data_IF_795406132443
#
_entry.id   IF_795406132443
#
_cell.length_a   1.000
_cell.length_b   1.000
_cell.length_c   1.000
_cell.angle_alpha   90.00
_cell.angle_beta   90.00
_cell.angle_gamma   90.00
#
_symmetry.space_group_name_H-M   'P 1'
#
loop_
_entity.id
_entity.type
_entity.pdbx_description
1 polymer ?
#
# COMPACT_ATOMS: atom_id res chain seq x y z
N UNK A 1 25.01 -33.75 -39.27
CA UNK A 1 25.32 -33.24 -37.95
C UNK A 1 24.66 -31.80 -38.38
N UNK A 2 23.37 -31.37 -37.52
CA UNK A 2 23.06 -30.37 -37.57
C UNK A 2 23.76 -28.85 -37.68
N UNK A 3 23.97 -28.25 -38.67
CA UNK A 3 25.05 -26.97 -38.81
C UNK A 3 25.01 -26.19 -38.07
N UNK A 4 26.38 -25.69 -36.55
CA UNK A 4 26.05 -24.91 -35.81
C UNK A 4 25.49 -23.61 -36.37
N UNK A 5 26.31 -23.01 -37.44
CA UNK A 5 25.61 -21.83 -37.69
C UNK A 5 23.88 -21.27 -38.17
N UNK A 6 23.67 -22.60 -38.52
CA UNK A 6 21.81 -22.57 -38.40
C UNK A 6 21.12 -22.49 -36.80
N UNK A 7 22.02 -23.32 -35.75
CA UNK A 7 21.45 -23.34 -34.42
C UNK A 7 21.43 -21.52 -33.93
N UNK A 8 22.78 -21.11 -33.79
CA UNK A 8 22.88 -19.53 -33.42
C UNK A 8 21.70 -19.07 -34.39
N UNK A 9 21.34 -19.01 -35.67
CA UNK A 9 20.69 -18.25 -35.92
C UNK A 9 19.05 -18.42 -35.69
N UNK A 10 18.60 -19.89 -35.29
CA UNK A 10 17.36 -19.68 -34.45
C UNK A 10 17.36 -19.32 -33.14
N UNK A 11 18.26 -19.56 -32.30
CA UNK A 11 18.51 -18.74 -31.14
C UNK A 11 18.38 -17.30 -30.93
N UNK A 12 19.13 -16.88 -32.15
CA UNK A 12 19.06 -15.00 -31.92
C UNK A 12 17.51 -14.69 -32.36
N UNK A 13 16.89 -15.81 -33.42
CA UNK A 13 15.43 -15.40 -33.59
C UNK A 13 14.58 -15.36 -32.79
N UNK A 14 14.66 -16.64 -31.56
CA UNK A 14 13.91 -16.83 -30.45
C UNK A 14 14.09 -15.88 -29.16
N UNK A 15 15.39 -15.14 -29.41
CA UNK A 15 15.70 -14.28 -28.24
C UNK A 15 14.73 -12.71 -28.84
N UNK A 16 15.21 -12.69 -29.99
CA UNK A 16 14.36 -11.12 -30.85
C UNK A 16 12.97 -11.28 -30.72
N UNK A 17 12.30 -12.45 -30.83
CA UNK A 17 10.91 -12.77 -30.75
C UNK A 17 10.43 -12.80 -29.34
N UNK A 18 11.29 -12.70 -27.91
CA UNK A 18 10.70 -13.00 -26.72
C UNK A 18 10.69 -11.28 -26.29
N UNK A 19 11.87 -10.95 -26.83
CA UNK A 19 12.03 -9.20 -26.37
C UNK A 19 10.72 -8.76 -27.27
N UNK A 20 10.48 -8.99 -28.48
CA UNK A 20 9.22 -8.20 -29.32
C UNK A 20 7.74 -8.63 -28.25
N UNK A 21 7.92 -9.96 -27.64
CA UNK A 21 6.83 -9.66 -27.06
C UNK A 21 6.53 -9.32 -25.40
N UNK A 22 7.40 -9.03 -25.39
CA UNK A 22 7.71 -8.14 -23.19
C UNK A 22 7.74 -7.03 -23.98
N UNK A 23 8.18 -6.04 -25.31
CA UNK A 23 7.52 -4.93 -25.06
C UNK A 23 5.98 -4.83 -25.63
N UNK A 24 5.73 -5.68 -26.41
CA UNK A 24 4.25 -5.57 -26.65
C UNK A 24 2.78 -5.70 -25.63
N UNK A 25 3.55 -6.53 -24.71
CA UNK A 25 2.99 -6.58 -23.39
C UNK A 25 3.35 -5.70 -22.70
N UNK A 26 4.32 -4.98 -22.28
CA UNK A 26 4.59 -3.90 -21.40
C UNK A 26 3.99 -2.34 -21.79
N UNK A 27 3.66 -2.19 -23.31
CA UNK A 27 3.07 -1.29 -24.03
C UNK A 27 1.53 -1.28 -23.58
N UNK A 28 1.20 -2.38 -23.66
CA UNK A 28 -0.24 -2.58 -23.51
C UNK A 28 -0.65 -2.35 -22.30
N UNK A 29 -0.16 -2.79 -21.02
CA UNK A 29 -0.47 -2.42 -19.37
C UNK A 29 -0.24 -0.98 -19.41
N UNK A 30 0.70 -0.60 -20.09
CA UNK A 30 0.86 1.44 -20.15
C UNK A 30 -0.19 1.51 -20.60
N UNK A 31 -1.26 1.43 -21.68
CA UNK A 31 -2.12 2.27 -22.61
C UNK A 31 -2.92 2.18 -22.16
N UNK A 32 -3.47 1.31 -21.30
CA UNK A 32 -4.40 0.98 -20.31
C UNK A 32 -4.76 1.53 -18.71
N UNK A 33 -3.20 1.96 -18.56
CA UNK A 33 -2.90 3.18 -17.23
C UNK A 33 -3.84 4.09 -16.95
N UNK A 34 -4.80 4.40 -16.27
CA UNK A 34 -5.15 5.71 -15.78
C UNK A 34 -4.21 6.30 -14.88
N UNK A 35 -3.66 7.71 -15.13
CA UNK A 35 -2.91 8.13 -14.29
C UNK A 35 -3.69 8.10 -13.21
N UNK A 36 -3.03 7.83 -11.94
CA UNK A 36 -3.29 8.21 -10.83
C UNK A 36 -3.13 9.78 -10.52
N UNK A 37 -4.13 10.19 -10.70
CA UNK A 37 -4.62 11.56 -10.25
C UNK A 37 -4.28 11.70 -8.80
N UNK A 38 -3.21 11.32 -7.71
CA UNK A 38 -3.24 11.25 -6.32
C UNK A 38 -3.27 12.93 -6.44
N UNK A 39 -4.65 13.04 -6.44
CA UNK A 39 -5.42 14.80 -5.50
C UNK A 39 -5.91 14.52 -4.45
N UNK A 40 -4.89 13.97 -3.61
CA UNK A 40 -4.78 13.56 -2.12
C UNK A 40 -4.67 15.26 -1.50
N UNK A 41 -6.04 15.99 -1.66
CA UNK A 41 -6.16 17.15 -1.03
C UNK A 41 -5.14 17.25 0.54
N UNK A 42 -4.03 17.03 0.79
CA UNK A 42 -3.33 17.44 2.15
C UNK A 42 -3.55 18.42 2.62
N UNK A 43 -4.61 19.14 3.76
CA UNK A 43 -5.19 19.76 4.31
C UNK A 43 -3.77 20.66 4.79
N UNK A 44 -3.15 21.47 4.57
CA UNK A 44 -2.09 22.15 4.95
C UNK A 44 -3.02 22.69 6.45
N UNK A 45 -2.61 21.60 7.50
CA UNK A 45 -3.33 22.44 8.86
C UNK A 45 -1.99 23.30 9.31
N UNK A 46 -2.53 24.87 8.74
CA UNK A 46 -1.66 25.69 9.77
C UNK A 46 -1.33 25.83 11.24
N UNK A 47 -0.08 25.57 11.80
CA UNK A 47 0.01 25.65 12.67
C UNK A 47 -0.49 26.49 13.94
N UNK A 48 -1.79 25.83 14.13
CA UNK A 48 -2.10 25.93 15.74
C UNK A 48 -2.75 24.60 16.08
N UNK A 49 -2.60 24.15 17.15
CA UNK A 49 -2.58 23.10 17.72
C UNK A 49 -4.19 22.29 17.44
N UNK A 50 -4.77 21.38 16.48
CA UNK A 50 -5.87 21.13 15.60
C UNK A 50 -6.47 21.13 17.39
N UNK A 51 -8.06 21.86 17.53
CA UNK A 51 -8.83 21.69 18.39
C UNK A 51 -9.66 20.50 17.29
N UNK A 52 -9.58 19.41 18.18
CA UNK A 52 -9.67 18.41 17.33
C UNK A 52 -11.37 18.30 17.20
N UNK A 53 -11.21 18.05 15.70
CA UNK A 53 -12.48 18.49 14.58
C UNK A 53 -13.49 16.83 15.59
N UNK A 54 -15.17 17.60 15.69
CA UNK A 54 -15.56 16.85 16.18
C UNK A 54 -16.28 15.68 15.44
N UNK A 55 -15.90 14.44 16.19
CA UNK A 55 -15.93 12.89 15.83
C UNK A 55 -14.26 12.44 15.43
N UNK A 56 -12.91 13.10 15.58
CA UNK A 56 -11.63 12.58 15.74
C UNK A 56 -11.05 12.34 17.12
N UNK A 57 -10.62 10.87 17.23
CA UNK A 57 -10.03 10.24 18.24
C UNK A 57 -8.73 10.89 18.24
N UNK A 58 -8.43 11.26 19.84
CA UNK A 58 -6.86 11.51 19.93
C UNK A 58 -5.75 9.57 20.23
N UNK A 59 -5.22 9.66 19.49
CA UNK A 59 -4.41 8.15 19.58
C UNK A 59 -2.67 8.45 20.17
N UNK A 60 -2.18 7.63 20.75
CA UNK A 60 -0.96 8.00 20.89
C UNK A 60 0.36 7.91 19.56
N UNK A 61 0.84 8.59 19.26
CA UNK A 61 2.07 8.32 18.34
C UNK A 61 2.75 7.41 18.13
N UNK A 62 2.72 6.64 19.22
CA UNK A 62 3.30 5.25 18.85
C UNK A 62 2.55 4.21 19.72
N UNK A 63 1.95 3.72 19.07
CA UNK A 63 1.16 2.52 19.39
C UNK A 63 1.95 1.66 20.95
N UNK A 64 0.71 1.59 21.56
CA UNK A 64 0.73 1.17 23.22
C UNK A 64 0.83 -0.43 22.98
N UNK A 65 1.35 -1.75 23.61
CA UNK A 65 0.90 -2.53 23.49
C UNK A 65 -0.66 -3.30 23.48
N UNK A 66 -1.34 -3.02 23.96
CA UNK A 66 -2.67 -3.09 24.10
C UNK A 66 -3.30 -2.99 23.05
N UNK A 67 -2.74 -1.79 21.80
CA UNK A 67 -3.24 -1.58 20.47
C UNK A 67 -2.49 -2.63 20.10
N UNK A 68 -1.53 -3.34 19.42
CA UNK A 68 -0.39 -4.12 19.27
C UNK A 68 -1.04 -5.17 19.57
N UNK A 69 -1.41 -5.60 20.30
CA UNK A 69 -2.34 -6.91 20.87
C UNK A 69 -3.61 -7.10 20.07
N UNK A 70 -4.67 -6.25 20.27
CA UNK A 70 -5.78 -6.42 19.67
C UNK A 70 -5.98 -6.37 17.99
N UNK A 71 -4.68 -5.52 17.63
CA UNK A 71 -4.60 -5.45 16.20
C UNK A 71 -4.40 -7.16 15.37
N UNK A 72 -3.18 -7.55 16.44
CA UNK A 72 -2.65 -9.03 16.10
C UNK A 72 -3.52 -10.35 16.17
N UNK A 73 -4.40 -9.97 17.23
CA UNK A 73 -6.33 -11.21 17.19
C UNK A 73 -6.68 -11.05 16.42
N UNK A 74 -7.14 -9.77 15.90
CA UNK A 74 -8.09 -9.50 14.46
C UNK A 74 -7.28 -10.57 13.28
N UNK A 75 -6.15 -10.09 13.06
CA UNK A 75 -5.53 -10.71 12.07
C UNK A 75 -5.45 -12.23 11.93
N UNK A 76 -4.84 -12.45 13.45
CA UNK A 76 -4.63 -14.23 13.53
C UNK A 76 -6.15 -14.30 13.26
N UNK A 77 -7.37 -14.04 13.47
CA UNK A 77 -8.95 -14.27 12.66
C UNK A 77 -9.27 -13.70 11.89
N UNK A 78 -8.15 -14.46 10.66
CA UNK A 78 -8.73 -13.50 9.77
C UNK A 78 -9.54 -12.16 8.94
N UNK A 79 -9.79 -11.60 10.21
CA UNK A 79 -11.00 -10.32 9.93
C UNK A 79 -10.82 -9.36 9.27
N UNK A 80 -9.19 -8.97 8.90
CA UNK A 80 -8.77 -8.13 8.14
C UNK A 80 -8.26 -6.95 8.77
N UNK A 81 -7.34 -5.91 7.76
CA UNK A 81 -6.81 -4.79 8.15
C UNK A 81 -8.16 -3.67 9.17
N UNK A 82 -9.08 -3.69 8.12
CA UNK A 82 -10.09 -2.64 9.04
C UNK A 82 -10.34 -3.22 10.25
N UNK A 83 -10.97 -4.70 10.44
CA UNK A 83 -11.45 -5.06 11.80
C UNK A 83 -9.88 -4.94 12.91
N UNK A 84 -8.86 -5.18 12.49
CA UNK A 84 -7.63 -4.95 13.27
C UNK A 84 -7.43 -2.97 13.81
N UNK A 85 -7.36 -2.04 12.61
CA UNK A 85 -7.77 -1.04 13.19
C UNK A 85 -8.44 -0.12 14.23
N UNK A 86 -10.35 -1.43 13.72
CA UNK A 86 -10.78 -0.80 15.06
C UNK A 86 -10.58 -1.02 16.30
N UNK A 87 -10.00 -2.62 16.28
CA UNK A 87 -9.42 -3.55 17.49
C UNK A 87 -8.49 -2.04 18.56
N UNK A 88 -7.65 -1.63 17.26
CA UNK A 88 -6.23 -0.94 17.99
C UNK A 88 -7.05 0.02 18.37
N UNK A 89 -7.79 1.36 17.53
CA UNK A 89 -8.33 2.11 18.48
C UNK A 89 -9.31 2.16 19.31
N UNK A 90 -10.15 1.35 19.51
CA UNK A 90 -10.88 0.71 20.75
C UNK A 90 -9.76 0.78 22.47
N UNK A 91 -8.71 -0.35 21.80
CA UNK A 91 -7.62 -0.82 22.53
C UNK A 91 -6.78 0.75 23.06
N UNK A 92 -6.64 1.98 22.33
CA UNK A 92 -6.14 2.91 22.26
C UNK A 92 -6.48 3.76 23.67
N UNK A 93 -5.28 4.17 24.72
CA UNK A 93 -6.02 4.90 25.96
C UNK A 93 -6.26 6.47 25.28
N UNK A 94 -7.66 6.11 26.22
CA UNK A 94 -8.55 7.77 26.10
C UNK A 94 -7.45 8.87 26.90
N UNK A 95 -7.07 9.45 25.87
CA UNK A 95 -5.62 11.06 26.33
C UNK A 95 -6.96 11.65 27.50
N UNK A 96 -6.77 11.56 28.64
CA UNK A 96 -7.59 12.57 29.28
C UNK A 96 -7.66 14.24 28.97
N UNK A 97 -8.40 14.54 27.69
CA UNK A 97 -8.32 16.44 28.20
C UNK A 97 -8.54 17.13 29.17
N UNK A 98 -7.29 16.75 30.03
CA UNK A 98 -7.40 18.00 31.41
C UNK A 98 -7.67 19.39 30.46
N UNK A 99 -9.33 19.63 30.49
CA UNK A 99 -9.39 21.10 30.17
C UNK A 99 -9.40 21.77 31.48
N UNK A 100 -7.70 22.06 31.75
CA UNK A 100 -7.57 23.75 32.24
C UNK A 100 -8.33 24.52 31.80
#
# INVERSE_FOLDING_TARGET
MPNPLSMYAVDAVAAIAEVRGWNACRAAMLHGAKPVSQTYKLNKLSGNSPVTPDGWVMVPKEPTQAMIKAWLSEIANFRGHAAGYRAALEAAPQLEVNRG
#
